data_IF_364419763049
#
_entry.id   IF_364419763049
#
_cell.length_a   1.000
_cell.length_b   1.000
_cell.length_c   1.000
_cell.angle_alpha   90.00
_cell.angle_beta   90.00
_cell.angle_gamma   90.00
#
_symmetry.space_group_name_H-M   'P 1'
#
loop_
_entity.id
_entity.type
_entity.pdbx_description
1 polymer ?
#
# COMPACT_ATOMS: atom_id res chain seq x y z
N UNK A 1 16.77 -13.83 -15.08
CA UNK A 1 16.18 -13.89 -16.40
C UNK A 1 15.75 -12.72 -16.90
N UNK A 2 15.61 -12.34 -18.13
CA UNK A 2 14.94 -11.48 -18.90
C UNK A 2 13.91 -12.18 -19.87
N UNK A 3 12.88 -11.96 -20.38
CA UNK A 3 12.20 -12.15 -21.41
C UNK A 3 11.02 -11.30 -21.73
N UNK A 4 10.91 -10.60 -22.81
CA UNK A 4 9.84 -9.82 -23.26
C UNK A 4 10.28 -8.23 -23.64
N UNK A 5 9.83 -7.27 -24.33
CA UNK A 5 10.47 -6.29 -25.08
C UNK A 5 10.17 -5.40 -23.43
N UNK A 6 11.65 -4.34 -23.83
CA UNK A 6 11.82 -2.98 -22.93
C UNK A 6 12.17 -3.89 -21.78
N UNK A 7 12.45 -5.34 -21.28
CA UNK A 7 12.58 -5.73 -20.44
C UNK A 7 14.18 -5.62 -19.82
N UNK A 8 13.87 -5.72 -18.65
CA UNK A 8 14.96 -5.85 -17.60
C UNK A 8 14.98 -5.57 -16.21
N UNK A 9 16.64 -6.74 -16.05
CA UNK A 9 16.72 -7.68 -14.40
C UNK A 9 18.38 -7.37 -14.58
N UNK A 10 18.85 -6.62 -13.50
CA UNK A 10 20.08 -5.99 -13.63
C UNK A 10 21.24 -6.43 -12.43
N UNK A 11 20.44 -7.16 -11.29
CA UNK A 11 21.24 -8.02 -10.53
C UNK A 11 20.80 -9.86 -10.49
N UNK A 12 21.74 -10.56 -9.59
CA UNK A 12 21.69 -11.98 -9.17
C UNK A 12 20.46 -12.45 -8.80
N UNK A 13 19.78 -13.46 -9.62
CA UNK A 13 18.35 -14.14 -8.97
C UNK A 13 17.27 -13.54 -9.32
N UNK A 14 17.74 -11.68 -10.22
CA UNK A 14 16.36 -11.39 -10.67
C UNK A 14 15.85 -12.11 -12.01
N UNK A 15 14.46 -12.08 -11.94
CA UNK A 15 14.10 -12.33 -13.12
C UNK A 15 12.65 -11.51 -13.74
N UNK A 16 12.84 -11.45 -14.96
CA UNK A 16 11.92 -9.86 -15.79
C UNK A 16 10.97 -10.63 -16.85
N UNK A 17 9.89 -11.07 -16.91
CA UNK A 17 9.21 -11.53 -17.95
C UNK A 17 8.24 -10.62 -17.94
N UNK A 18 7.69 -10.32 -19.39
CA UNK A 18 6.93 -9.53 -20.40
C UNK A 18 7.48 -8.06 -20.65
N UNK A 19 6.64 -7.23 -21.26
CA UNK A 19 6.66 -6.18 -21.72
C UNK A 19 6.88 -4.93 -20.89
N UNK A 20 8.13 -3.99 -21.08
CA UNK A 20 8.59 -3.09 -20.04
C UNK A 20 8.34 -3.18 -18.33
N UNK A 21 9.55 -3.90 -18.14
CA UNK A 21 9.56 -5.17 -16.82
C UNK A 21 11.10 -4.24 -15.98
N UNK A 22 10.58 -4.45 -14.97
CA UNK A 22 11.99 -4.01 -14.46
C UNK A 22 12.34 -4.11 -12.89
N UNK A 23 13.41 -5.09 -13.43
CA UNK A 23 13.70 -5.94 -11.93
C UNK A 23 15.18 -5.48 -11.27
N UNK A 24 15.58 -4.95 -10.02
CA UNK A 24 16.49 -4.12 -9.27
C UNK A 24 17.11 -3.37 -10.30
N UNK A 25 16.45 -2.38 -11.14
CA UNK A 25 17.46 -1.85 -11.84
C UNK A 25 17.12 -0.29 -11.40
N UNK A 26 18.19 0.56 -11.74
CA UNK A 26 18.22 2.16 -11.57
C UNK A 26 17.20 2.49 -12.60
N UNK A 27 15.91 2.83 -12.44
CA UNK A 27 15.43 4.19 -12.84
C UNK A 27 16.26 5.43 -13.44
N UNK A 28 15.72 5.71 -14.55
CA UNK A 28 16.56 7.14 -15.19
C UNK A 28 15.85 8.61 -14.47
N UNK A 29 16.60 9.14 -14.59
CA UNK A 29 16.13 10.81 -14.19
C UNK A 29 15.05 11.02 -14.90
N UNK A 30 14.19 11.05 -16.31
CA UNK A 30 12.94 11.35 -16.48
C UNK A 30 11.98 10.51 -15.44
N UNK A 31 12.41 9.25 -15.00
CA UNK A 31 11.27 8.56 -13.79
C UNK A 31 10.97 9.56 -13.01
N UNK A 32 9.47 10.03 -13.58
CA UNK A 32 8.66 10.72 -12.44
C UNK A 32 8.76 9.76 -11.50
N UNK A 33 8.90 9.75 -10.41
CA UNK A 33 8.57 8.68 -8.91
C UNK A 33 7.26 8.57 -9.07
N UNK A 34 7.35 6.95 -9.84
CA UNK A 34 5.72 6.62 -9.56
C UNK A 34 5.24 6.34 -8.26
N UNK A 35 5.98 6.84 -7.29
CA UNK A 35 5.57 7.20 -6.08
C UNK A 35 4.91 8.13 -6.07
N UNK A 36 4.49 9.28 -6.10
CA UNK A 36 3.95 10.28 -6.41
C UNK A 36 2.60 9.90 -6.91
N UNK A 37 2.61 9.25 -7.87
CA UNK A 37 1.24 9.11 -8.93
C UNK A 37 0.60 7.98 -7.61
N UNK A 38 0.75 6.81 -7.09
CA UNK A 38 -0.06 5.87 -6.25
C UNK A 38 0.04 6.43 -5.00
N UNK A 39 1.10 7.60 -4.54
CA UNK A 39 0.17 8.30 -3.39
C UNK A 39 -0.15 9.84 -3.46
N UNK A 40 -0.58 9.92 -5.14
CA UNK A 40 -1.38 11.25 -4.94
C UNK A 40 -0.88 12.30 -4.86
N UNK A 41 0.42 12.91 -4.69
CA UNK A 41 0.72 13.67 -4.84
C UNK A 41 1.15 14.40 -5.85
N UNK A 42 0.53 16.28 -5.85
CA UNK A 42 0.50 17.00 -7.16
C UNK A 42 -0.40 16.65 -8.28
N UNK A 43 -0.15 17.08 -9.66
CA UNK A 43 -1.05 17.39 -10.50
C UNK A 43 -1.45 15.59 -10.99
N UNK A 44 -0.79 14.73 -10.43
CA UNK A 44 -2.04 13.65 -10.43
C UNK A 44 -2.66 12.74 -9.21
N UNK A 45 -3.16 13.93 -8.45
CA UNK A 45 -3.89 13.50 -8.20
C UNK A 45 -5.32 12.68 -8.62
N UNK A 46 -5.60 12.57 -10.06
CA UNK A 46 -6.55 11.60 -10.79
C UNK A 46 -6.73 10.24 -10.65
N UNK A 47 -5.49 9.66 -9.96
CA UNK A 47 -5.43 8.06 -9.55
C UNK A 47 -5.67 7.94 -8.30
N UNK A 48 -5.55 9.05 -7.21
CA UNK A 48 -5.61 8.98 -6.16
C UNK A 48 -7.39 8.76 -6.10
N UNK A 49 -7.41 10.06 -6.67
CA UNK A 49 -9.52 10.42 -6.71
C UNK A 49 -9.72 9.19 -7.30
N UNK A 50 -9.35 8.44 -8.52
CA UNK A 50 -10.12 7.40 -9.13
C UNK A 50 -10.12 6.52 -8.17
N UNK A 51 -9.04 6.66 -7.37
CA UNK A 51 -9.23 5.22 -6.12
C UNK A 51 -10.35 5.37 -5.06
N UNK A 52 -10.32 6.72 -4.49
CA UNK A 52 -10.92 7.57 -3.50
C UNK A 52 -12.38 8.32 -4.14
N UNK A 53 -12.48 8.45 -5.27
CA UNK A 53 -14.17 8.50 -5.59
C UNK A 53 -14.96 7.18 -5.62
N UNK A 54 -14.02 6.37 -6.38
CA UNK A 54 -14.34 4.63 -6.33
C UNK A 54 -14.67 3.93 -5.00
N UNK A 55 -14.67 4.75 -3.43
CA UNK A 55 -15.06 4.58 -2.05
C UNK A 55 -16.47 5.06 -1.99
N UNK A 56 -17.08 5.82 -3.15
CA UNK A 56 -18.30 6.40 -3.21
C UNK A 56 -19.30 5.90 -4.50
N UNK A 57 -18.80 5.14 -5.16
CA UNK A 57 -20.02 4.86 -5.80
C UNK A 57 -20.74 3.38 -5.48
N UNK A 58 -22.30 3.33 -5.71
CA UNK A 58 -23.20 2.65 -5.41
C UNK A 58 -23.33 1.55 -6.63
N UNK A 59 -23.22 1.88 -7.39
CA UNK A 59 -24.05 1.56 -8.31
C UNK A 59 -22.81 0.40 -9.79
N UNK A 60 -22.18 -0.97 -9.19
CA UNK A 60 -22.80 -1.96 -10.42
C UNK A 60 -21.26 -2.07 -11.60
N UNK A 61 -20.93 -0.79 -12.05
CA UNK A 61 -20.10 -1.07 -13.40
C UNK A 61 -18.95 -1.51 -13.22
N UNK A 62 -18.68 -3.12 -12.68
CA UNK A 62 -17.28 -3.56 -12.20
C UNK A 62 -16.49 -3.54 -13.56
N UNK A 63 -17.43 -3.85 -14.63
CA UNK A 63 -15.87 -4.18 -15.83
C UNK A 63 -15.51 -2.69 -17.40
N UNK A 64 -16.07 -1.62 -16.98
CA UNK A 64 -15.62 -0.51 -17.81
C UNK A 64 -14.44 0.24 -17.15
N UNK A 65 -14.12 -0.12 -16.03
CA UNK A 65 -13.22 0.68 -15.38
C UNK A 65 -11.41 0.27 -14.91
N UNK A 66 -11.65 -0.68 -15.19
CA UNK A 66 -10.48 -1.14 -15.42
C UNK A 66 -9.41 -0.53 -15.78
N UNK A 67 -10.27 -0.57 -17.34
CA UNK A 67 -9.67 0.57 -18.48
C UNK A 67 -9.38 2.01 -17.90
N UNK A 68 -10.04 2.42 -16.98
CA UNK A 68 -9.23 4.06 -16.56
C UNK A 68 -7.93 3.64 -15.86
N UNK A 69 -8.09 2.98 -15.13
CA UNK A 69 -6.79 3.36 -14.13
C UNK A 69 -5.54 2.91 -15.00
N UNK A 70 -5.58 1.77 -15.96
CA UNK A 70 -4.69 1.47 -17.26
C UNK A 70 -4.90 3.11 -17.67
N UNK A 71 -6.05 3.46 -18.44
CA UNK A 71 -5.53 4.78 -19.10
C UNK A 71 -4.76 6.28 -18.52
N UNK A 72 -5.21 6.37 -17.15
CA UNK A 72 -4.41 7.13 -16.05
C UNK A 72 -2.99 6.97 -16.36
N UNK A 73 -2.56 5.91 -16.21
CA UNK A 73 -0.85 5.54 -16.15
C UNK A 73 -0.48 5.59 -17.85
N UNK A 74 -1.31 5.51 -18.21
CA UNK A 74 -0.76 5.16 -20.03
C UNK A 74 0.66 6.22 -20.32
N UNK A 75 0.16 7.48 -20.28
CA UNK A 75 0.69 8.68 -20.20
C UNK A 75 2.08 8.99 -20.11
N UNK A 76 2.30 7.90 -18.60
CA UNK A 76 3.58 7.75 -17.73
C UNK A 76 4.33 7.21 -18.44
N UNK A 77 3.83 5.89 -19.34
CA UNK A 77 5.00 4.40 -19.84
C UNK A 77 5.80 5.48 -20.34
N UNK A 78 6.19 6.48 -21.17
CA UNK A 78 7.54 6.96 -21.51
C UNK A 78 8.50 7.41 -20.80
N UNK A 79 7.74 8.10 -19.45
CA UNK A 79 9.06 8.27 -18.06
C UNK A 79 9.08 6.77 -17.33
N UNK A 80 8.37 5.68 -17.65
CA UNK A 80 9.08 4.80 -16.85
C UNK A 80 10.67 4.12 -17.96
N UNK A 81 11.33 4.49 -17.48
CA UNK A 81 12.72 4.19 -18.15
C UNK A 81 14.08 4.04 -17.30
N UNK A 82 14.93 3.03 -17.79
CA UNK A 82 15.99 2.78 -16.82
C UNK A 82 17.34 3.96 -16.92
N UNK A 83 17.79 3.69 -16.19
CA UNK A 83 19.56 4.43 -16.09
C UNK A 83 20.60 3.35 -16.94
N UNK A 84 20.87 2.98 -17.80
CA UNK A 84 21.16 2.03 -18.71
C UNK A 84 22.45 2.63 -19.38
N UNK A 85 23.41 1.62 -19.59
CA UNK A 85 24.67 2.42 -20.74
C UNK A 85 24.87 1.52 -21.60
N UNK A 86 24.97 1.77 -22.65
CA UNK A 86 25.58 0.66 -23.58
C UNK A 86 26.06 -0.47 -23.75
N UNK A 87 26.10 -1.44 -23.72
CA UNK A 87 26.46 -2.49 -23.95
C UNK A 87 27.80 -3.05 -24.91
N UNK A 88 29.13 -2.59 -25.03
CA UNK A 88 30.23 -2.52 -26.05
C UNK A 88 29.85 -4.06 -27.11
N UNK A 89 29.80 -4.17 -28.22
CA UNK A 89 29.63 -5.25 -29.47
C UNK A 89 28.15 -5.51 -29.32
N UNK A 90 27.45 -5.05 -28.37
CA UNK A 90 25.83 -5.69 -28.59
C UNK A 90 24.77 -4.51 -29.07
N UNK A 91 25.45 -3.58 -28.76
CA UNK A 91 24.71 -2.15 -28.73
C UNK A 91 23.63 -2.10 -28.04
N UNK A 92 23.22 -3.49 -27.09
CA UNK A 92 21.99 -3.12 -26.18
C UNK A 92 22.22 -2.42 -24.36
N UNK A 93 21.20 -1.76 -24.50
CA UNK A 93 20.96 -1.40 -23.21
C UNK A 93 21.05 -1.75 -22.27
N UNK A 94 22.52 -2.29 -21.21
CA UNK A 94 22.28 -2.72 -19.86
C UNK A 94 21.61 -1.75 -18.33
N UNK A 95 21.10 -2.38 -17.95
CA UNK A 95 20.42 -1.83 -16.80
C UNK A 95 21.35 -1.67 -15.48
N UNK A 96 21.74 -0.63 -15.27
CA UNK A 96 22.28 -0.33 -13.92
C UNK A 96 21.86 -1.46 -12.41
N UNK A 97 22.41 -1.79 -11.99
CA UNK A 97 22.04 -2.39 -10.48
C UNK A 97 21.91 -1.59 -9.24
N UNK A 98 20.39 -1.97 -8.99
CA UNK A 98 20.12 -0.95 -7.74
C UNK A 98 20.30 -0.91 -6.30
N UNK A 99 20.78 -0.47 -5.92
CA UNK A 99 21.17 -0.70 -4.53
C UNK A 99 20.11 -0.32 -3.09
N UNK A 100 20.50 -0.66 -1.97
CA UNK A 100 18.83 -0.53 -0.73
C UNK A 100 20.32 0.56 -0.28
N UNK A 101 19.62 0.90 0.96
CA UNK A 101 20.10 1.75 1.78
C UNK A 101 21.24 1.86 2.45
N UNK A 102 21.83 0.66 2.73
CA UNK A 102 22.80 0.39 2.50
C UNK A 102 24.17 0.59 1.99
N UNK A 103 23.86 0.87 0.69
CA UNK A 103 24.62 0.56 0.12
C UNK A 103 24.79 -0.88 -0.79
N UNK A 104 24.31 -1.77 -0.25
CA UNK A 104 24.69 -3.04 -0.72
C UNK A 104 23.53 -3.06 -2.22
N UNK A 105 24.23 -3.94 -3.06
CA UNK A 105 23.58 -4.65 -3.94
C UNK A 105 22.13 -5.32 -4.33
N UNK A 106 21.28 -4.92 -4.50
CA UNK A 106 19.68 -5.48 -4.52
C UNK A 106 19.70 -6.48 -5.49
N UNK A 107 19.01 -7.52 -4.93
CA UNK A 107 19.24 -8.92 -5.59
C UNK A 107 17.99 -9.60 -5.92
N UNK A 108 18.05 -10.43 -6.68
CA UNK A 108 16.36 -11.16 -6.75
C UNK A 108 14.98 -10.91 -6.68
N UNK A 109 15.06 -9.83 -7.58
CA UNK A 109 13.99 -9.14 -7.59
C UNK A 109 12.94 -10.03 -9.20
N UNK A 110 11.99 -10.66 -8.69
CA UNK A 110 11.29 -11.32 -9.40
C UNK A 110 9.69 -10.38 -10.40
N UNK A 111 9.93 -10.29 -11.26
CA UNK A 111 8.72 -9.03 -12.13
C UNK A 111 8.15 -9.96 -12.90
N UNK A 112 7.13 -9.90 -13.41
CA UNK A 112 5.82 -10.49 -13.85
C UNK A 112 4.58 -9.72 -14.63
N UNK A 113 4.82 -8.84 -15.92
CA UNK A 113 3.31 -8.68 -16.40
C UNK A 113 3.82 -7.77 -17.20
N UNK A 114 2.82 -6.54 -17.35
CA UNK A 114 3.47 -4.97 -18.47
C UNK A 114 3.71 -4.03 -18.05
N UNK A 115 4.64 -3.27 -17.80
CA UNK A 115 4.79 -1.59 -17.25
C UNK A 115 5.22 -2.28 -15.37
N UNK A 116 5.77 -3.19 -15.10
CA UNK A 116 5.57 -3.73 -14.11
C UNK A 116 6.98 -3.40 -13.36
N UNK A 117 7.38 -3.30 -11.95
CA UNK A 117 8.54 -2.64 -11.57
C UNK A 117 8.57 -2.95 -10.11
N UNK A 118 9.66 -3.93 -10.29
CA UNK A 118 10.22 -4.30 -8.58
C UNK A 118 11.77 -3.42 -8.07
N UNK A 119 12.17 -2.45 -7.82
CA UNK A 119 13.33 -2.11 -7.24
C UNK A 119 14.55 -2.55 -6.03
N UNK A 120 13.08 -3.11 -4.56
CA UNK A 120 13.62 -3.48 -3.68
C UNK A 120 14.50 -5.05 -3.74
N UNK A 121 15.33 -4.96 -2.71
CA UNK A 121 16.27 -6.36 -2.73
C UNK A 121 15.10 -7.71 -2.20
N UNK A 122 15.13 -8.65 -2.89
CA UNK A 122 14.12 -9.23 -3.16
C UNK A 122 12.57 -9.05 -2.94
N UNK A 123 12.28 -7.81 -3.86
CA UNK A 123 10.96 -7.48 -3.90
C UNK A 123 10.26 -8.67 -5.48
N UNK A 124 8.79 -8.90 -5.24
CA UNK A 124 8.41 -9.35 -6.27
C UNK A 124 7.03 -8.51 -6.14
N UNK A 125 7.17 -8.49 -8.16
CA UNK A 125 6.00 -7.50 -8.44
C UNK A 125 5.19 -8.63 -9.45
N UNK A 126 4.05 -8.57 -9.65
CA UNK A 126 3.18 -9.12 -10.77
C UNK A 126 1.84 -8.73 -11.09
N UNK A 127 1.32 -8.59 -12.52
CA UNK A 127 0.83 -7.84 -12.82
C UNK A 127 0.91 -6.61 -12.99
N UNK A 128 0.04 -6.56 -14.64
CA UNK A 128 0.11 -5.31 -15.19
C UNK A 128 0.27 -3.85 -14.28
N UNK A 129 1.45 -2.68 -14.34
CA UNK A 129 1.20 -1.72 -13.53
C UNK A 129 1.65 -2.04 -11.79
N UNK A 130 1.75 -3.55 -11.40
CA UNK A 130 2.43 -3.79 -9.92
C UNK A 130 3.48 -3.04 -9.87
N UNK A 131 3.93 -2.60 -8.64
CA UNK A 131 4.82 -1.77 -8.24
C UNK A 131 5.63 -2.43 -6.65
N UNK A 132 6.69 -2.74 -6.56
CA UNK A 132 7.02 -3.05 -5.37
C UNK A 132 8.72 -2.35 -5.17
N UNK A 133 8.33 -1.22 -4.51
CA UNK A 133 9.49 -0.10 -4.31
C UNK A 133 10.31 -0.74 -3.41
N UNK A 134 9.81 -1.05 -2.19
CA UNK A 134 10.28 -1.53 -1.15
C UNK A 134 11.28 -2.96 -0.38
N UNK A 135 12.48 -2.67 -0.09
CA UNK A 135 13.20 -4.21 0.18
C UNK A 135 12.17 -5.02 0.78
N UNK A 136 12.17 -6.53 0.29
CA UNK A 136 11.39 -7.83 0.40
C UNK A 136 9.59 -7.13 0.41
N UNK A 137 9.50 -6.22 -0.65
CA UNK A 137 7.94 -5.89 -1.08
C UNK A 137 7.71 -6.45 -1.51
N UNK A 138 6.22 -7.35 -2.18
CA UNK A 138 5.10 -8.09 -2.58
C UNK A 138 3.78 -7.31 -3.08
N UNK A 139 3.85 -6.91 -4.23
CA UNK A 139 3.09 -6.17 -5.08
C UNK A 139 2.01 -7.10 -6.04
N UNK A 140 1.04 -8.01 -6.03
CA UNK A 140 0.85 -8.98 -7.01
C UNK A 140 -0.97 -8.54 -7.65
N UNK A 141 -1.43 -8.04 -8.70
CA UNK A 141 -2.23 -7.57 -9.35
C UNK A 141 -2.24 -6.40 -10.10
N UNK A 142 -3.42 -5.95 -10.78
CA UNK A 142 -2.78 -5.23 -11.50
C UNK A 142 -2.88 -3.33 -10.67
N UNK A 143 -2.08 -2.38 -11.03
CA UNK A 143 -1.84 -1.38 -10.15
C UNK A 143 -1.12 -1.65 -8.67
N UNK A 144 -1.19 -3.03 -7.85
CA UNK A 144 -1.16 -3.01 -6.64
C UNK A 144 0.48 -2.62 -6.43
N UNK A 145 0.21 -1.55 -5.22
CA UNK A 145 1.54 -1.32 -4.58
C UNK A 145 2.77 -1.06 -3.13
N UNK A 146 3.03 -1.59 -3.20
CA UNK A 146 4.23 -2.12 -1.68
C UNK A 146 5.30 -0.97 -2.01
N UNK A 147 5.09 0.41 -1.15
CA UNK A 147 5.77 1.14 -0.96
C UNK A 147 7.33 0.76 0.41
N UNK A 148 6.91 0.54 1.30
CA UNK A 148 8.16 0.74 2.27
C UNK A 148 8.81 -1.11 2.51
N UNK A 149 9.32 -1.26 3.27
CA UNK A 149 10.21 -2.37 3.61
C UNK A 149 9.16 -3.46 4.13
N UNK A 150 9.09 -4.56 3.60
CA UNK A 150 8.70 -5.89 3.51
C UNK A 150 6.90 -5.77 3.53
N UNK A 151 6.86 -4.63 2.66
CA UNK A 151 4.72 -4.52 2.62
C UNK A 151 4.41 -5.41 1.42
N UNK A 152 3.06 -5.77 2.21
CA UNK A 152 2.60 -7.34 0.95
C UNK A 152 1.45 -6.14 0.92
N UNK A 153 1.33 -6.15 -0.54
CA UNK A 153 -0.22 -5.27 -1.44
C UNK A 153 -0.49 -6.64 -2.57
N UNK A 154 -1.74 -7.07 -2.28
CA UNK A 154 -2.14 -8.28 -3.06
C UNK A 154 -3.92 -8.10 -3.36
N UNK A 155 -3.69 -7.70 -5.02
CA UNK A 155 -5.15 -7.37 -5.11
C UNK A 155 -5.12 -6.18 -6.04
N UNK A 156 -6.31 -5.84 -6.97
CA UNK A 156 -6.37 -4.83 -7.97
C UNK A 156 -6.55 -3.61 -7.16
N UNK A 157 -5.39 -2.81 -7.29
CA UNK A 157 -5.42 -1.43 -6.75
C UNK A 157 -5.10 -1.20 -5.17
N UNK A 158 -4.68 -1.75 -4.75
CA UNK A 158 -3.92 -2.74 -3.12
C UNK A 158 -3.00 -1.84 -2.87
N UNK A 159 -2.48 -0.98 -1.87
CA UNK A 159 -1.78 -0.48 -1.64
C UNK A 159 -1.63 -0.61 -0.15
N UNK A 160 -0.08 -1.17 0.00
CA UNK A 160 0.82 -0.88 1.50
C UNK A 160 1.47 -0.11 1.21
N UNK A 161 1.65 0.47 2.03
CA UNK A 161 2.02 2.03 1.99
C UNK A 161 3.40 1.73 3.40
N UNK A 162 3.23 1.22 4.34
CA UNK A 162 3.64 1.58 5.36
C UNK A 162 4.85 -0.13 5.89
N UNK A 163 5.69 0.36 6.45
CA UNK A 163 6.66 -0.40 6.67
C UNK A 163 6.16 -1.54 7.47
N UNK A 164 6.30 -3.15 7.28
CA UNK A 164 6.04 -3.97 7.44
C UNK A 164 4.77 -4.00 7.20
N UNK A 165 3.70 -3.87 6.63
CA UNK A 165 2.15 -3.39 6.33
C UNK A 165 1.64 -4.59 5.39
N UNK A 166 0.49 -4.78 5.48
CA UNK A 166 -0.15 -6.08 4.80
C UNK A 166 -2.05 -5.44 4.06
N UNK A 167 -1.69 -5.37 3.26
CA UNK A 167 -2.72 -5.03 1.96
C UNK A 167 -3.63 -5.86 1.24
N UNK A 168 -4.58 -6.56 1.68
CA UNK A 168 -5.35 -7.96 1.16
C UNK A 168 -6.34 -7.75 0.93
N UNK A 169 -6.47 -7.39 -0.94
CA UNK A 169 -8.03 -7.15 -1.25
C UNK A 169 -8.27 -6.18 -2.33
N UNK A 170 -9.15 -5.91 -3.13
CA UNK A 170 -9.34 -4.99 -4.28
C UNK A 170 -9.44 -3.59 -3.58
N UNK A 171 -8.44 -2.66 -4.17
CA UNK A 171 -8.75 -1.59 -3.42
C UNK A 171 -8.69 -1.20 -1.71
N UNK A 172 -8.05 -2.16 -1.17
CA UNK A 172 -7.43 -2.28 0.22
C UNK A 172 -6.21 -1.09 0.31
N UNK A 173 -6.00 -0.49 1.50
CA UNK A 173 -5.07 0.31 1.79
C UNK A 173 -4.42 0.34 3.24
N UNK A 174 -3.22 0.24 3.16
CA UNK A 174 -2.76 0.38 4.52
C UNK A 174 -1.42 1.32 4.79
N UNK A 175 -1.47 2.42 5.49
CA UNK A 175 -0.69 3.47 5.71
C UNK A 175 0.19 3.25 6.26
N UNK A 176 -0.23 2.67 7.32
CA UNK A 176 0.31 2.04 8.81
C UNK A 176 1.29 1.41 9.01
N UNK A 177 2.34 1.69 10.02
CA UNK A 177 3.40 0.62 10.24
C UNK A 177 3.18 -1.02 10.77
N UNK A 178 3.42 -1.74 10.11
CA UNK A 178 3.23 -3.33 11.22
C UNK A 178 1.38 -3.25 11.25
N UNK A 179 0.89 -3.18 9.83
CA UNK A 179 -0.44 -3.03 10.24
C UNK A 179 -0.96 -3.49 9.20
N UNK A 180 -2.73 -4.11 9.01
CA UNK A 180 -3.02 -5.23 7.91
C UNK A 180 -4.57 -4.79 7.76
N UNK A 181 -4.66 -5.06 7.08
CA UNK A 181 -6.15 -4.58 6.18
C UNK A 181 -6.41 -5.85 5.09
N UNK A 182 -7.32 -6.48 5.39
CA UNK A 182 -8.01 -7.30 4.90
C UNK A 182 -9.63 -7.44 4.31
N UNK A 183 -9.59 -7.50 3.50
CA UNK A 183 -11.74 -7.40 2.66
C UNK A 183 -11.00 -6.24 1.47
N UNK A 184 -12.41 -6.31 0.41
CA UNK A 184 -12.28 -5.63 -0.51
C UNK A 184 -12.44 -3.92 0.16
N UNK A 185 -11.69 -2.85 -0.29
CA UNK A 185 -11.82 -1.69 0.37
C UNK A 185 -11.30 -1.65 1.82
N UNK A 186 -11.38 -2.48 2.29
CA UNK A 186 -10.55 -2.70 3.75
C UNK A 186 -9.54 -1.58 3.62
N UNK A 187 -9.86 -0.90 4.69
CA UNK A 187 -8.30 0.26 5.09
C UNK A 187 -7.71 0.31 6.56
N UNK A 188 -6.61 1.12 6.53
CA UNK A 188 -5.93 1.45 7.77
C UNK A 188 -5.47 3.00 7.41
N UNK A 189 -6.02 3.64 7.82
CA UNK A 189 -5.78 5.12 7.06
C UNK A 189 -5.03 6.34 8.26
N UNK A 190 -3.72 6.79 8.27
CA UNK A 190 -3.36 8.35 8.88
C UNK A 190 -4.35 8.83 8.90
N UNK A 191 -4.18 9.15 10.36
CA UNK A 191 -5.52 10.34 10.44
C UNK A 191 -4.14 11.90 10.41
N UNK A 192 -4.68 12.96 10.42
CA UNK A 192 -3.79 14.16 10.81
C UNK A 192 -3.06 13.94 11.98
N UNK A 193 -3.45 13.48 13.20
CA UNK A 193 -2.94 13.91 14.34
C UNK A 193 -2.29 13.03 14.73
N UNK A 194 -1.94 11.62 14.54
CA UNK A 194 -0.97 10.99 14.53
C UNK A 194 -0.48 9.99 14.06
N UNK A 195 0.60 9.18 13.98
CA UNK A 195 0.91 8.30 13.51
C UNK A 195 -0.14 6.76 13.70
N UNK A 196 0.03 5.98 12.32
CA UNK A 196 -1.21 4.83 13.29
C UNK A 196 0.00 3.38 12.88
N UNK A 197 0.23 2.74 13.62
CA UNK A 197 0.86 1.39 13.74
C UNK A 197 -0.27 0.01 13.84
N UNK A 198 0.34 -0.85 14.42
CA UNK A 198 -0.16 -1.55 14.78
C UNK A 198 -1.52 -2.27 14.85
N UNK A 199 -2.20 -1.67 13.39
CA UNK A 199 -3.54 -1.64 13.27
C UNK A 199 -4.52 -2.63 12.47
N UNK A 200 -5.32 -3.24 12.48
CA UNK A 200 -5.88 -4.14 11.56
C UNK A 200 -7.47 -3.93 11.45
N UNK A 201 -7.74 -3.97 9.77
CA UNK A 201 -8.76 -4.06 9.51
C UNK A 201 -9.33 -5.09 8.78
N UNK A 202 -10.12 -6.26 9.06
CA UNK A 202 -10.35 -6.92 8.61
C UNK A 202 -12.29 -7.20 8.08
N UNK A 203 -11.99 -7.26 7.11
CA UNK A 203 -13.85 -7.45 6.28
C UNK A 203 -14.16 -6.48 5.54
N UNK A 204 -14.68 -6.40 4.91
CA UNK A 204 -15.21 -5.60 3.10
C UNK A 204 -15.76 -4.17 3.97
N UNK A 205 -15.30 -2.87 3.32
CA UNK A 205 -14.83 -1.44 3.78
C UNK A 205 -14.60 -1.33 5.09
N UNK A 206 -13.95 -1.52 6.08
CA UNK A 206 -13.38 -2.06 7.31
C UNK A 206 -12.50 -0.69 7.20
N UNK A 207 -12.39 0.19 8.37
CA UNK A 207 -11.77 1.46 8.59
C UNK A 207 -10.71 1.56 10.04
N UNK A 208 -9.71 0.99 10.09
CA UNK A 208 -8.92 1.38 11.02
C UNK A 208 -8.18 2.66 11.07
N UNK A 209 -8.63 4.00 12.04
CA UNK A 209 -7.93 5.10 11.76
C UNK A 209 -7.08 5.31 13.34
N UNK A 210 -7.25 4.49 14.61
CA UNK A 210 -6.16 4.50 15.32
C UNK A 210 -5.21 3.52 15.88
N UNK A 211 -4.59 4.43 16.12
CA UNK A 211 -2.74 3.17 16.33
C UNK A 211 -3.46 2.33 17.69
N UNK A 212 -3.15 1.03 17.16
CA UNK A 212 -2.80 -0.45 17.90
C UNK A 212 -4.69 -0.56 17.90
N UNK A 213 -5.44 -0.60 16.87
CA UNK A 213 -7.02 -0.76 16.97
C UNK A 213 -7.07 -1.66 15.79
N UNK A 214 -8.46 -2.20 16.13
CA UNK A 214 -8.72 -3.54 15.80
C UNK A 214 -10.15 -3.25 14.44
N UNK A 215 -10.32 -2.96 13.72
CA UNK A 215 -11.89 -2.76 12.96
C UNK A 215 -12.42 -4.06 12.55
N UNK A 216 -13.03 -4.88 12.90
CA UNK A 216 -13.52 -6.36 12.59
C UNK A 216 -15.05 -6.56 12.35
N UNK A 217 -15.32 -6.87 10.86
CA UNK A 217 -16.61 -6.83 10.61
C UNK A 217 -16.84 -5.77 9.12
N UNK A 218 -17.94 -6.14 8.27
CA UNK A 218 -18.21 -4.98 7.09
C UNK A 218 -18.92 -3.64 7.75
N UNK A 219 -17.92 -2.86 7.42
CA UNK A 219 -17.93 -1.39 7.50
C UNK A 219 -17.76 -0.87 8.92
N UNK A 220 -16.84 -2.02 9.90
CA UNK A 220 -16.28 -1.61 11.06
C UNK A 220 -15.62 -0.38 10.96
N UNK A 221 -15.35 0.43 12.19
CA UNK A 221 -14.65 1.76 12.05
C UNK A 221 -13.77 2.00 13.51
N UNK A 222 -12.80 2.01 13.62
CA UNK A 222 -12.25 2.19 14.77
C UNK A 222 -12.12 4.21 14.68
N UNK A 223 -13.06 4.45 15.29
CA UNK A 223 -12.99 6.10 15.29
C UNK A 223 -14.52 6.31 16.34
N UNK A 224 -13.81 6.86 17.02
CA UNK A 224 -14.64 6.91 18.50
C UNK A 224 -15.06 8.41 19.13
N UNK A 225 -16.31 8.97 19.01
CA UNK A 225 -16.64 9.69 20.21
C UNK A 225 -17.60 9.23 21.13
N UNK A 226 -18.02 10.08 21.97
CA UNK A 226 -19.09 9.07 23.16
C UNK A 226 -20.23 10.16 23.18
N UNK A 227 -21.25 9.53 23.26
CA UNK A 227 -22.42 11.19 23.41
C UNK A 227 -22.21 12.16 24.19
N UNK A 228 -21.43 12.11 25.42
CA UNK A 228 -21.05 12.96 26.51
C UNK A 228 -20.62 12.08 27.59
N UNK A 229 -19.35 12.51 28.72
CA UNK A 229 -18.62 11.73 29.64
C UNK A 229 -19.40 11.05 30.66
N UNK A 230 -20.95 10.86 30.81
CA UNK A 230 -21.68 10.26 31.16
C UNK A 230 -22.13 9.25 30.73
N UNK A 231 -21.94 9.10 29.45
CA UNK A 231 -22.65 7.49 28.68
C UNK A 231 -21.39 7.07 27.67
N UNK A 232 -20.21 6.62 28.37
CA UNK A 232 -19.15 6.00 28.43
C UNK A 232 -19.62 4.05 27.54
N UNK A 233 -21.32 4.00 28.03
CA UNK A 233 -21.26 2.98 26.87
C UNK A 233 -22.20 3.16 25.20
N UNK A 234 -21.99 4.36 25.25
CA UNK A 234 -22.85 4.69 23.48
C UNK A 234 -21.93 5.79 23.03
N UNK A 235 -21.35 4.80 22.03
CA UNK A 235 -20.54 5.65 20.86
C UNK A 235 -21.27 6.25 20.13
N UNK A 236 -20.77 7.54 19.66
CA UNK A 236 -21.71 8.68 18.79
C UNK A 236 -20.30 9.08 17.82
N UNK A 237 -20.57 9.92 17.13
CA UNK A 237 -20.45 10.52 15.60
C UNK A 237 -19.75 12.06 16.05
N UNK A 238 -20.20 12.45 17.29
CA UNK A 238 -19.33 13.86 18.08
C UNK A 238 -19.48 13.85 19.04
N UNK A 239 -18.53 14.31 20.03
CA UNK A 239 -18.09 14.39 21.19
C UNK A 239 -16.36 13.70 22.13
N UNK A 240 -16.09 13.77 22.85
CA UNK A 240 -15.06 13.76 23.47
C UNK A 240 -13.92 12.37 22.64
N UNK A 241 -12.59 12.53 22.73
CA UNK A 241 -12.04 11.11 22.48
C UNK A 241 -11.68 10.04 23.58
N UNK A 242 -12.01 8.99 22.76
CA UNK A 242 -12.41 8.11 23.96
C UNK A 242 -11.02 7.53 24.87
N UNK A 243 -10.09 8.06 23.79
CA UNK A 243 -8.54 7.94 25.06
C UNK A 243 -8.26 8.67 26.16
N UNK A 244 -9.36 9.76 25.98
CA UNK A 244 -9.11 10.64 27.52
C UNK A 244 -10.15 9.83 28.30
N UNK A 245 -10.73 9.13 28.49
CA UNK A 245 -11.71 8.94 29.38
C UNK A 245 -10.85 7.74 29.88
N UNK A 246 -11.37 7.44 31.56
CA UNK A 246 -10.92 6.00 32.22
C UNK A 246 -11.55 5.51 31.81
N UNK A 247 -10.71 4.31 31.90
CA UNK A 247 -11.65 2.71 31.35
C UNK A 247 -12.74 2.36 32.21
N UNK A 248 -14.00 1.17 31.34
CA UNK A 248 -14.26 0.72 32.52
C UNK A 248 -14.33 -0.28 33.44
N UNK A 249 -13.52 -0.40 34.25
CA UNK A 249 -13.18 -1.73 35.56
C UNK A 249 -14.26 -2.25 35.58
N UNK A 250 -14.50 -3.58 35.72
CA UNK A 250 -16.25 -4.05 36.33
C UNK A 250 -15.55 -4.74 37.19
N UNK A 251 -16.79 -4.00 38.59
CA UNK A 251 -16.95 -4.55 39.89
C UNK A 251 -16.08 -5.91 40.20
N UNK A 252 -15.35 -5.98 41.01
CA UNK A 252 -14.69 -7.33 41.20
C UNK A 252 -13.35 -7.52 40.76
N UNK A 253 -12.91 -6.67 39.70
CA UNK A 253 -11.42 -6.60 39.14
C UNK A 253 -10.51 -6.19 40.05
N UNK A 254 -9.02 -7.34 40.33
CA UNK A 254 -8.03 -6.61 40.96
C UNK A 254 -7.17 -6.23 39.75
N UNK A 255 -7.52 -5.70 38.68
CA UNK A 255 -6.81 -4.95 37.42
C UNK A 255 -6.69 -3.49 37.61
N UNK A 256 -5.60 -2.72 37.86
CA UNK A 256 -5.57 -1.35 37.27
C UNK A 256 -5.35 -1.50 36.05
N UNK A 257 -6.28 -1.01 35.03
CA UNK A 257 -6.48 -0.43 33.85
C UNK A 257 -6.50 0.96 34.10
N UNK A 258 -4.92 1.08 33.08
CA UNK A 258 -4.99 2.69 32.80
C UNK A 258 -5.25 2.95 30.92
N UNK A 259 -6.21 4.00 30.62
CA UNK A 259 -5.88 4.17 29.23
C UNK A 259 -5.02 5.39 29.21
N UNK A 260 -4.49 4.68 28.24
CA UNK A 260 -3.15 5.94 26.94
C UNK A 260 -2.90 5.39 25.83
N UNK A 261 -2.38 6.36 25.31
CA UNK A 261 -2.24 6.12 23.78
C UNK A 261 -1.41 4.49 23.00
N UNK A 262 -1.17 3.37 24.41
CA UNK A 262 -1.11 2.59 23.83
C UNK A 262 -2.12 1.11 24.40
N UNK A 263 -3.17 1.88 24.89
CA UNK A 263 -4.31 0.99 24.96
C UNK A 263 -4.88 0.63 23.87
N UNK A 264 -4.72 -0.40 23.26
CA UNK A 264 -5.49 -0.97 21.87
C UNK A 264 -7.13 -0.57 21.62
N UNK A 265 -7.79 -0.03 21.23
CA UNK A 265 -9.30 -0.05 20.59
C UNK A 265 -10.11 -1.42 19.74
N UNK A 266 -10.85 -2.07 19.89
CA UNK A 266 -11.60 -2.75 18.85
C UNK A 266 -12.99 -2.57 19.00
N UNK A 267 -13.23 -2.08 17.40
CA UNK A 267 -14.83 -2.28 17.13
C UNK A 267 -14.86 -3.50 16.58
N UNK A 268 -16.14 -3.43 16.46
CA UNK A 268 -16.88 -5.15 16.01
C UNK A 268 -17.81 -4.74 15.08
N UNK A 269 -18.62 -5.09 14.03
CA UNK A 269 -19.65 -5.10 13.44
C UNK A 269 -20.06 -6.32 12.35
#
# INVERSE_FOLDING_TARGET
>A
MVLGKDAYAASQGSVALGDNVFANVVMSDKFEDLTALYEGQSEYSELNKFFENYMVDKDGAKTTEITKAVKILYPYRDKIAINGELQEGTGETKAKQAKDSAGLHNQGAIVIGSYTTALGDNALAMGRYAYAKGDRAFAIGQAAYARDNESFAIGYGSKSMGEQSMSIGTLSRVDGKQSIALGVRASVLKNAHSEINNALALGNETKATMDNSVALGYKSNTKYYYKDDTDKTTATLSGKDAIDLEPYIPEGSSYNLKTDKAAGIMSVG
#
